data_IF_155461067382
#
_entry.id   IF_155461067382
#
_cell.length_a   1.000
_cell.length_b   1.000
_cell.length_c   1.000
_cell.angle_alpha   90.00
_cell.angle_beta   90.00
_cell.angle_gamma   90.00
#
_symmetry.space_group_name_H-M   'P 1'
#
loop_
_entity.id
_entity.type
_entity.pdbx_description
1 polymer ?
#
# COMPACT_ATOMS: atom_id res chain seq x y z
N UNK A 1 8.56 13.98 -9.46
CA UNK A 1 10.09 14.34 -9.68
C UNK A 1 9.63 15.59 -8.59
N UNK A 2 9.59 15.59 -7.29
CA UNK A 2 9.65 16.49 -6.59
C UNK A 2 10.57 16.87 -5.71
N UNK A 3 11.73 15.50 -5.26
CA UNK A 3 12.82 15.78 -4.52
C UNK A 3 13.98 16.27 -5.41
N UNK A 4 13.78 15.62 -6.61
CA UNK A 4 14.77 15.71 -7.75
C UNK A 4 14.50 17.33 -8.10
N UNK A 5 13.73 18.09 -8.03
CA UNK A 5 13.76 19.34 -8.84
C UNK A 5 14.18 20.27 -7.03
N UNK A 6 13.62 20.11 -6.62
CA UNK A 6 13.96 21.21 -4.97
C UNK A 6 15.50 20.65 -4.60
N UNK A 7 16.32 19.53 -5.21
CA UNK A 7 17.26 19.42 -4.07
C UNK A 7 18.34 19.58 -5.55
N UNK A 8 17.95 19.95 -6.95
CA UNK A 8 19.15 20.57 -8.19
C UNK A 8 18.59 22.28 -7.36
N UNK A 9 17.36 22.63 -7.42
CA UNK A 9 17.74 23.89 -6.80
C UNK A 9 18.61 24.19 -5.85
N UNK A 10 18.67 23.64 -4.85
CA UNK A 10 19.10 24.12 -4.12
C UNK A 10 20.79 24.09 -4.50
N UNK A 11 21.15 22.83 -4.81
CA UNK A 11 22.70 22.45 -5.50
C UNK A 11 23.23 23.90 -6.00
N UNK A 12 22.00 24.04 -7.12
CA UNK A 12 22.40 25.08 -7.74
C UNK A 12 22.50 26.58 -6.95
N UNK A 13 21.82 26.95 -6.08
CA UNK A 13 22.18 27.47 -5.00
C UNK A 13 23.27 27.04 -4.42
N UNK A 14 24.06 26.74 -4.15
CA UNK A 14 25.48 26.52 -3.83
C UNK A 14 25.49 25.56 -2.25
N UNK A 15 23.98 24.70 -2.15
CA UNK A 15 24.25 23.73 -1.12
C UNK A 15 25.31 22.52 -1.46
N UNK A 16 25.59 21.87 -0.46
CA UNK A 16 26.93 20.71 -0.72
C UNK A 16 25.79 19.38 -0.78
N UNK A 17 25.72 18.70 -2.03
CA UNK A 17 24.90 17.84 -2.69
C UNK A 17 24.76 16.70 -1.23
N UNK A 18 25.99 16.55 -1.22
CA UNK A 18 26.36 15.40 0.07
C UNK A 18 25.92 15.49 1.31
N UNK A 19 26.42 16.76 1.81
CA UNK A 19 25.09 17.23 2.99
C UNK A 19 23.24 17.15 2.59
N UNK A 20 22.92 17.43 1.36
CA UNK A 20 21.50 17.59 1.00
C UNK A 20 21.11 15.81 1.39
N UNK A 21 21.54 15.00 0.82
CA UNK A 21 21.90 13.27 0.74
C UNK A 21 21.56 13.28 1.96
N UNK A 22 22.39 13.09 2.96
CA UNK A 22 22.60 12.84 4.41
C UNK A 22 21.55 13.58 5.09
N UNK A 23 21.40 14.84 4.80
CA UNK A 23 19.88 15.45 5.27
C UNK A 23 18.43 14.71 4.59
N UNK A 24 18.40 14.72 3.74
CA UNK A 24 17.79 13.52 2.87
C UNK A 24 16.93 12.10 4.12
N UNK A 25 18.33 11.79 4.01
CA UNK A 25 18.24 10.09 4.64
C UNK A 25 17.98 10.25 5.96
N UNK A 26 18.09 10.94 6.46
CA UNK A 26 17.69 11.31 8.38
C UNK A 26 16.20 11.85 7.93
N UNK A 27 15.79 12.50 7.42
CA UNK A 27 14.44 13.20 7.11
C UNK A 27 13.61 12.05 6.57
N UNK A 28 13.76 10.79 5.87
CA UNK A 28 13.02 10.20 5.33
C UNK A 28 13.29 8.74 6.47
N UNK A 29 14.23 8.59 7.24
CA UNK A 29 14.43 7.89 8.66
C UNK A 29 13.18 8.12 9.72
N UNK A 30 13.14 9.32 9.99
CA UNK A 30 12.51 10.03 10.90
C UNK A 30 10.90 9.79 10.65
N UNK A 31 10.67 10.26 9.55
CA UNK A 31 9.46 10.55 8.73
C UNK A 31 8.80 9.09 8.63
N UNK A 32 9.52 8.00 8.21
CA UNK A 32 9.29 6.38 8.19
C UNK A 32 9.06 5.99 9.76
N UNK A 33 9.74 6.35 10.44
CA UNK A 33 9.35 5.93 11.58
C UNK A 33 8.48 6.48 12.28
N UNK A 34 7.85 7.97 12.33
CA UNK A 34 6.56 8.51 12.22
C UNK A 34 5.47 8.13 12.14
N UNK A 35 5.38 7.49 10.90
CA UNK A 35 4.46 6.64 10.25
C UNK A 35 3.99 5.22 10.58
N UNK A 36 4.89 4.87 10.95
CA UNK A 36 4.61 3.55 11.66
C UNK A 36 3.99 3.08 12.76
N UNK A 37 4.54 4.55 13.52
CA UNK A 37 4.19 4.73 14.53
C UNK A 37 2.41 5.26 14.83
N UNK A 38 2.52 5.80 13.89
CA UNK A 38 0.63 6.62 13.64
C UNK A 38 0.15 5.86 12.50
N UNK A 39 0.41 4.24 11.99
CA UNK A 39 -0.16 3.38 11.69
C UNK A 39 -1.35 2.78 12.40
N UNK A 40 -2.38 2.72 11.66
CA UNK A 40 -3.64 2.16 12.14
C UNK A 40 -3.54 0.78 11.82
N UNK A 41 -3.45 -0.06 13.01
CA UNK A 41 -3.70 -2.15 12.30
C UNK A 41 -4.86 -2.25 11.89
N UNK A 42 -5.11 -2.80 10.63
CA UNK A 42 -6.24 -3.16 10.02
C UNK A 42 -6.27 -4.87 10.46
N UNK A 43 -7.24 -5.05 11.21
CA UNK A 43 -7.49 -6.62 11.76
C UNK A 43 -9.28 -7.08 11.54
N UNK A 44 -9.80 -6.11 11.72
CA UNK A 44 -11.18 -6.67 11.08
C UNK A 44 -11.48 -6.64 9.71
N UNK A 45 -12.43 -7.64 9.40
CA UNK A 45 -12.95 -8.10 7.82
C UNK A 45 -14.00 -6.60 7.45
N UNK A 46 -14.01 -5.91 8.07
CA UNK A 46 -14.72 -4.28 7.32
C UNK A 46 -13.77 -3.47 7.67
N UNK A 47 -12.61 -3.38 8.24
CA UNK A 47 -11.37 -2.63 7.98
C UNK A 47 -10.41 -3.14 6.46
N UNK A 48 -10.42 -4.39 6.43
CA UNK A 48 -10.27 -4.94 4.86
C UNK A 48 -10.43 -5.12 4.02
N UNK A 49 -12.23 -4.77 3.95
CA UNK A 49 -13.08 -4.72 2.87
C UNK A 49 -13.01 -3.11 2.65
N UNK A 50 -13.03 -2.28 3.37
CA UNK A 50 -13.05 -0.90 3.43
C UNK A 50 -11.82 -0.48 2.42
N UNK A 51 -10.77 -0.92 2.94
CA UNK A 51 -9.09 -0.75 2.58
C UNK A 51 -9.38 -0.88 1.15
N UNK A 52 -9.80 -2.72 0.58
CA UNK A 52 -9.65 -2.83 -0.54
C UNK A 52 -10.33 -2.42 -1.84
N UNK A 53 -12.12 -2.27 -1.12
CA UNK A 53 -13.08 -0.96 -1.67
C UNK A 53 -12.36 0.01 -1.78
N UNK A 54 -11.69 0.99 -1.53
CA UNK A 54 -10.62 1.80 -1.59
C UNK A 54 -9.69 1.85 -2.31
N UNK A 55 -8.86 0.69 -2.95
CA UNK A 55 -8.05 0.59 -3.81
C UNK A 55 -8.90 0.33 -5.04
N UNK A 56 -9.83 -0.60 -5.17
CA UNK A 56 -10.66 -0.95 -6.32
C UNK A 56 -11.44 -0.07 -6.69
N UNK A 57 -11.61 1.16 -6.17
CA UNK A 57 -12.54 2.43 -6.41
C UNK A 57 -14.19 1.49 -6.31
N UNK A 58 -14.42 0.10 -5.77
CA UNK A 58 -15.44 -0.71 -5.64
C UNK A 58 -15.87 -1.47 -4.54
N UNK A 59 -16.78 -0.82 -3.96
CA UNK A 59 -16.90 -2.15 -2.69
C UNK A 59 -17.24 -3.37 -2.89
N UNK A 60 -17.75 -3.91 -3.60
CA UNK A 60 -18.31 -5.32 -4.17
C UNK A 60 -16.91 -5.88 -4.08
N UNK A 61 -15.51 -5.36 -4.71
CA UNK A 61 -14.62 -6.23 -4.73
C UNK A 61 -14.24 -6.06 -3.49
N UNK A 62 -14.12 -4.97 -2.88
CA UNK A 62 -13.20 -4.82 -1.59
C UNK A 62 -14.14 -6.27 -0.36
N UNK A 63 -15.34 -6.34 -0.86
CA UNK A 63 -16.14 -6.87 0.13
C UNK A 63 -16.24 -8.55 -0.05
N UNK A 64 -15.52 -8.98 -1.21
CA UNK A 64 -14.93 -10.01 -1.98
C UNK A 64 -13.85 -10.48 -1.50
N UNK A 65 -12.81 -9.91 -1.38
CA UNK A 65 -11.22 -9.77 -1.02
C UNK A 65 -11.37 -10.16 0.48
N UNK A 66 -12.21 -9.44 1.26
CA UNK A 66 -12.61 -9.63 2.57
C UNK A 66 -12.71 -10.74 3.15
N UNK A 67 -13.87 -11.23 1.98
CA UNK A 67 -14.16 -13.08 2.00
C UNK A 67 -13.15 -13.74 1.79
N UNK A 68 -12.09 -13.78 0.84
CA UNK A 68 -11.39 -14.61 0.51
C UNK A 68 -10.63 -14.05 1.48
N UNK A 69 -9.79 -13.01 2.17
CA UNK A 69 -8.86 -13.07 3.11
C UNK A 69 -9.06 -13.56 4.53
N UNK A 70 -10.33 -13.77 4.67
CA UNK A 70 -10.91 -14.61 5.88
C UNK A 70 -11.20 -15.80 6.11
N UNK A 71 -11.63 -16.58 4.41
CA UNK A 71 -11.19 -18.52 4.67
C UNK A 71 -9.88 -18.87 4.12
N UNK A 72 -8.34 -17.79 3.36
CA UNK A 72 -7.28 -18.12 3.81
C UNK A 72 -6.24 -17.50 4.91
N UNK A 73 -7.10 -17.00 5.68
CA UNK A 73 -5.99 -16.37 6.65
C UNK A 73 -5.04 -15.35 6.09
N UNK A 74 -4.75 -14.27 7.19
CA UNK A 74 -4.11 -13.00 6.49
C UNK A 74 -2.50 -13.73 5.59
N UNK A 75 -1.76 -14.25 5.80
CA UNK A 75 -0.63 -15.30 4.83
C UNK A 75 -0.78 -15.89 4.06
N UNK A 76 -2.06 -16.75 3.57
CA UNK A 76 -2.35 -16.85 2.85
C UNK A 76 -2.66 -16.51 1.40
N UNK A 77 -2.71 -17.41 0.19
CA UNK A 77 -2.43 -16.50 -1.06
C UNK A 77 -3.60 -16.69 -2.12
N UNK A 78 -3.70 -15.74 -2.49
CA UNK A 78 -4.95 -15.21 -3.41
C UNK A 78 -4.41 -14.57 -4.67
N UNK A 79 -4.92 -15.50 -5.75
CA UNK A 79 -4.65 -15.29 -6.85
C UNK A 79 -6.21 -14.98 -7.88
N UNK A 80 -5.68 -14.00 -8.96
CA UNK A 80 -6.50 -13.16 -10.00
C UNK A 80 -6.59 -14.06 -11.22
N UNK A 81 -7.81 -14.87 -11.92
CA UNK A 81 -7.91 -15.14 -12.80
C UNK A 81 -8.93 -14.68 -13.70
N UNK A 82 -8.82 -14.88 -15.26
CA UNK A 82 -10.01 -14.26 -16.22
C UNK A 82 -11.03 -15.40 -16.36
N UNK A 83 -12.58 -15.40 -16.03
CA UNK A 83 -13.27 -15.75 -16.35
C UNK A 83 -14.15 -15.33 -17.52
N UNK A 84 -14.26 -16.59 -18.04
CA UNK A 84 -15.16 -16.88 -19.02
C UNK A 84 -16.80 -16.26 -18.56
N UNK A 85 -17.18 -16.32 -17.59
CA UNK A 85 -18.50 -16.03 -17.13
C UNK A 85 -18.42 -14.65 -16.47
N UNK A 86 -19.87 -13.73 -16.97
CA UNK A 86 -20.18 -12.61 -16.40
C UNK A 86 -20.06 -12.42 -14.83
N UNK A 87 -19.13 -11.69 -13.98
CA UNK A 87 -19.40 -11.11 -12.76
C UNK A 87 -17.91 -11.55 -12.10
N UNK A 88 -18.14 -11.61 -10.59
CA UNK A 88 -16.99 -11.71 -10.03
C UNK A 88 -17.36 -13.05 -9.22
N UNK A 89 -16.14 -13.97 -9.32
CA UNK A 89 -16.23 -14.85 -8.23
C UNK A 89 -15.07 -15.53 -7.25
N UNK A 90 -15.59 -15.94 -6.27
CA UNK A 90 -14.89 -16.78 -5.67
C UNK A 90 -14.66 -18.32 -5.29
N UNK A 91 -13.73 -18.59 -5.65
CA UNK A 91 -13.21 -20.16 -5.27
C UNK A 91 -12.38 -20.32 -4.36
N UNK A 92 -12.35 -21.02 -3.77
CA UNK A 92 -11.39 -22.03 -2.75
C UNK A 92 -10.55 -23.68 -3.10
N UNK A 93 -9.70 -23.08 -3.43
CA UNK A 93 -9.16 -24.48 -3.89
C UNK A 93 -8.33 -25.34 -2.66
N UNK A 94 -8.25 -26.55 -1.94
CA UNK A 94 -7.62 -26.97 -1.16
C UNK A 94 -6.49 -27.62 -2.05
N UNK A 95 -5.32 -27.10 -1.73
CA UNK A 95 -4.16 -27.33 -1.86
C UNK A 95 -3.76 -28.87 -1.02
#
# INVERSE_FOLDING_TARGET
QALVREGLRNVAAGANPLGLKRGIEKAVEKITETLLKSAKEVETKDQIAATAGISAGDQTIGDLIAEAMDKVGNEGVITVEESNTFGLQLELTEG
#
